data_IF_757653644178
#
_entry.id   IF_757653644178
#
_cell.length_a   1.000
_cell.length_b   1.000
_cell.length_c   1.000
_cell.angle_alpha   90.00
_cell.angle_beta   90.00
_cell.angle_gamma   90.00
#
_symmetry.space_group_name_H-M   'P 1'
#
loop_
_entity.id
_entity.type
_entity.pdbx_description
1 polymer ?
#
# COMPACT_ATOMS: atom_id res chain seq x y z
N UNK A 1 -13.47 1.63 11.52
CA UNK A 1 -12.26 1.32 10.37
C UNK A 1 -11.56 2.79 10.52
N UNK A 2 -10.52 2.52 10.37
CA UNK A 2 -9.27 4.09 10.60
C UNK A 2 -9.75 4.73 8.94
N UNK A 3 -10.62 5.69 8.84
CA UNK A 3 -11.17 6.75 7.59
C UNK A 3 -9.63 7.87 7.04
N UNK A 4 -8.70 7.58 8.24
CA UNK A 4 -7.20 8.42 7.97
C UNK A 4 -6.54 7.83 7.64
N UNK A 5 -5.53 8.59 6.27
CA UNK A 5 -4.06 7.82 6.25
C UNK A 5 -3.06 8.54 6.40
N UNK A 6 -1.93 8.05 6.54
CA UNK A 6 -0.94 7.89 6.73
C UNK A 6 0.00 8.05 5.61
N UNK A 7 1.09 9.34 5.87
CA UNK A 7 2.48 8.76 4.69
C UNK A 7 3.21 10.33 4.89
N UNK A 8 4.12 9.05 6.05
CA UNK A 8 5.64 9.57 6.55
C UNK A 8 6.64 8.79 5.76
N UNK A 9 7.79 9.47 5.91
CA UNK A 9 9.00 9.06 5.76
C UNK A 9 9.29 7.44 5.58
N UNK A 10 9.00 6.90 6.72
CA UNK A 10 9.32 5.31 6.84
C UNK A 10 7.56 4.48 6.97
N UNK A 11 6.36 5.17 6.80
CA UNK A 11 5.33 4.52 7.00
C UNK A 11 4.17 5.06 6.12
N UNK A 12 3.13 4.38 4.69
CA UNK A 12 1.90 4.73 4.14
C UNK A 12 1.44 3.21 3.98
N UNK A 13 0.41 4.12 4.48
CA UNK A 13 -0.77 3.24 4.89
C UNK A 13 -1.97 3.93 5.79
N UNK A 14 -2.94 2.70 5.99
CA UNK A 14 -4.29 3.45 6.48
C UNK A 14 -3.69 3.77 8.08
N UNK A 15 -4.37 4.93 8.61
CA UNK A 15 -3.76 5.05 10.35
C UNK A 15 -4.22 4.28 11.21
N UNK A 16 -3.20 3.60 11.82
CA UNK A 16 -3.39 2.40 13.08
C UNK A 16 -3.30 2.98 14.24
N UNK A 17 -3.22 4.21 14.54
CA UNK A 17 -3.18 4.63 15.33
C UNK A 17 -4.96 4.46 16.17
N UNK A 18 -4.45 3.67 17.04
CA UNK A 18 -5.52 3.36 18.17
C UNK A 18 -6.22 4.40 18.55
N UNK A 19 -6.59 5.34 18.26
CA UNK A 19 -7.59 6.31 18.91
C UNK A 19 -8.40 7.37 18.66
N UNK A 20 -9.37 7.58 18.71
CA UNK A 20 -10.56 8.17 18.31
C UNK A 20 -10.54 9.19 19.73
N UNK A 21 -9.90 10.42 19.31
CA UNK A 21 -9.63 10.92 20.99
C UNK A 21 -8.44 11.86 20.75
N UNK A 22 -8.49 13.14 21.34
CA UNK A 22 -7.46 14.16 21.54
C UNK A 22 -5.92 13.57 21.43
N UNK A 23 -5.38 14.35 20.93
CA UNK A 23 -4.29 14.59 20.80
C UNK A 23 -3.72 14.39 22.40
N UNK A 24 -2.58 13.44 22.75
CA UNK A 24 -2.40 13.24 24.10
C UNK A 24 -1.40 14.88 24.49
N UNK A 25 -1.54 15.44 25.55
CA UNK A 25 -0.61 16.54 26.03
C UNK A 25 0.43 16.24 25.38
N UNK A 26 1.40 15.08 25.40
CA UNK A 26 3.01 14.54 25.24
C UNK A 26 3.01 14.12 23.61
N UNK A 27 2.45 14.38 22.84
CA UNK A 27 2.08 13.76 21.45
C UNK A 27 3.34 15.06 20.98
N UNK A 28 4.40 14.50 20.70
CA UNK A 28 5.64 15.89 20.08
C UNK A 28 5.07 15.88 18.99
N UNK A 29 4.40 15.18 18.12
CA UNK A 29 3.87 15.67 16.39
C UNK A 29 3.69 16.78 16.58
N UNK A 30 4.45 17.91 15.39
CA UNK A 30 3.24 19.38 14.92
C UNK A 30 2.43 19.31 14.46
N UNK A 31 2.09 18.42 13.64
CA UNK A 31 0.49 18.38 12.47
C UNK A 31 0.21 17.72 12.35
N UNK A 32 -1.26 16.70 12.19
CA UNK A 32 -1.88 15.73 11.96
C UNK A 32 -1.68 15.98 10.20
N UNK A 33 -0.42 14.74 10.17
CA UNK A 33 -0.13 14.07 9.05
C UNK A 33 -0.72 13.42 8.66
N UNK A 34 -2.59 12.94 8.86
CA UNK A 34 -3.31 12.16 8.49
C UNK A 34 -4.50 12.98 7.16
N UNK A 35 -4.20 12.21 6.27
CA UNK A 35 -5.33 12.65 4.93
C UNK A 35 -6.52 11.50 4.66
N UNK A 36 -7.09 12.28 3.76
CA UNK A 36 -8.00 10.90 2.98
C UNK A 36 -7.09 9.99 2.57
N UNK A 37 -7.77 8.64 2.13
CA UNK A 37 -7.12 7.40 1.40
C UNK A 37 -7.19 7.80 0.05
N UNK A 38 -6.05 7.54 -0.31
CA UNK A 38 -5.28 7.55 -1.95
C UNK A 38 -6.55 6.29 -2.65
N UNK A 39 -6.84 6.75 -3.90
CA UNK A 39 -7.85 5.53 -4.34
C UNK A 39 -7.22 4.48 -4.88
N UNK A 40 -7.43 3.09 -5.03
CA UNK A 40 -6.91 1.92 -5.69
C UNK A 40 -5.51 1.97 -6.76
N UNK A 41 -6.45 2.78 -7.22
CA UNK A 41 -5.75 2.83 -8.68
C UNK A 41 -4.68 4.15 -8.60
N UNK A 42 -4.38 5.27 -7.70
CA UNK A 42 -3.58 5.57 -7.44
C UNK A 42 -2.75 4.74 -6.54
N UNK A 43 -2.93 4.26 -5.86
CA UNK A 43 -1.59 3.47 -4.87
C UNK A 43 -1.16 2.17 -6.08
N UNK A 44 -1.79 1.57 -7.41
CA UNK A 44 -1.42 0.39 -7.90
C UNK A 44 -0.49 1.22 -8.68
N UNK A 45 -1.04 2.44 -9.59
CA UNK A 45 0.06 3.46 -10.42
C UNK A 45 1.47 3.70 -9.47
N UNK A 46 1.39 4.24 -7.93
CA UNK A 46 2.66 4.30 -7.51
C UNK A 46 3.21 2.64 -6.90
N UNK A 47 2.83 2.00 -6.95
CA UNK A 47 3.19 0.98 -6.73
C UNK A 47 4.30 -0.07 -8.14
N UNK A 48 3.41 0.35 -9.04
CA UNK A 48 4.24 0.06 -10.67
C UNK A 48 5.83 0.96 -10.65
N UNK A 49 5.38 2.54 -10.90
CA UNK A 49 6.96 3.56 -10.63
C UNK A 49 7.56 2.73 -9.67
N UNK A 50 7.63 2.37 -8.55
CA UNK A 50 8.02 1.89 -7.33
C UNK A 50 8.97 0.48 -7.72
N UNK A 51 8.32 -0.40 -8.56
CA UNK A 51 9.16 -1.55 -8.45
C UNK A 51 9.90 -1.51 -9.85
N UNK A 52 9.50 -0.52 -10.83
CA UNK A 52 10.86 -0.45 -11.27
C UNK A 52 12.53 0.32 -11.25
N UNK A 53 11.94 0.88 -9.92
CA UNK A 53 13.39 1.36 -8.89
C UNK A 53 13.49 0.97 -7.52
N UNK A 54 13.36 -0.83 -7.69
CA UNK A 54 13.96 -1.31 -6.94
C UNK A 54 15.44 -2.07 -6.71
N UNK A 55 16.38 -0.66 -6.18
CA UNK A 55 17.91 -1.11 -6.18
C UNK A 55 18.69 -1.67 -5.09
N UNK A 56 17.49 -1.01 -3.60
CA UNK A 56 17.94 -1.48 -2.38
C UNK A 56 17.01 -2.28 -1.39
N UNK A 57 17.39 -2.64 -0.47
CA UNK A 57 16.50 -3.27 0.42
C UNK A 57 15.54 -2.67 1.05
N UNK A 58 15.62 -1.42 1.84
CA UNK A 58 15.23 0.04 1.63
C UNK A 58 13.94 0.56 0.57
N UNK A 59 13.78 0.43 -0.50
CA UNK A 59 13.21 0.81 -1.60
C UNK A 59 12.44 -0.92 -1.58
N UNK A 60 12.67 -1.95 -1.47
CA UNK A 60 11.59 -3.07 -1.35
C UNK A 60 11.02 -3.17 -0.10
N UNK A 61 11.39 -2.50 1.14
CA UNK A 61 11.00 -2.20 2.21
C UNK A 61 9.55 -0.87 1.65
N UNK A 62 10.13 -0.16 1.39
CA UNK A 62 8.95 1.04 0.93
C UNK A 62 7.81 0.35 0.07
N UNK A 63 8.04 -0.77 -1.25
CA UNK A 63 6.93 -1.27 -2.10
C UNK A 63 6.21 -1.93 -1.17
N UNK A 64 6.72 -2.73 -0.42
CA UNK A 64 6.22 -3.66 0.62
C UNK A 64 4.93 -2.67 1.37
N UNK A 65 5.48 -1.65 1.94
CA UNK A 65 4.20 -1.10 2.32
C UNK A 65 3.47 -0.52 2.01
N UNK A 66 3.84 0.04 0.82
CA UNK A 66 2.59 0.89 -0.22
C UNK A 66 1.68 -0.23 -0.66
N UNK A 67 2.35 -2.02 -0.60
CA UNK A 67 1.68 -2.78 -1.18
C UNK A 67 0.76 -3.45 -0.11
N UNK A 68 0.78 -3.21 0.97
CA UNK A 68 0.08 -3.46 2.65
C UNK A 68 -1.13 -2.71 2.48
N UNK A 69 -0.75 -1.11 2.24
CA UNK A 69 -1.71 -0.01 1.82
C UNK A 69 -2.42 -0.31 1.28
N UNK A 70 -2.39 -0.98 -0.07
CA UNK A 70 -3.59 -1.21 -1.60
C UNK A 70 -4.26 -2.03 -1.07
N UNK A 71 -3.54 -3.42 -0.48
CA UNK A 71 -4.65 -4.36 0.09
C UNK A 71 -5.36 -3.73 0.96
N UNK A 72 -5.00 -3.11 1.89
CA UNK A 72 -6.21 -2.63 2.71
C UNK A 72 -7.47 -1.72 2.51
N UNK A 73 -6.66 -0.75 1.33
CA UNK A 73 -7.92 0.01 0.92
C UNK A 73 -8.72 -0.97 0.06
N UNK A 74 -8.14 -2.19 -1.26
CA UNK A 74 -8.72 -2.84 -1.96
C UNK A 74 -10.18 -3.79 -1.22
N UNK A 75 -9.64 -4.31 0.15
CA UNK A 75 -10.44 -4.66 1.07
C UNK A 75 -11.83 -3.69 1.26
N UNK A 76 -11.37 -2.38 1.64
CA UNK A 76 -12.26 -1.52 2.74
C UNK A 76 -13.26 -1.17 0.98
N UNK A 77 -12.74 -1.16 0.23
CA UNK A 77 -13.58 -0.73 -1.15
C UNK A 77 -14.60 -2.07 -1.69
N UNK A 78 -14.45 -3.46 -1.02
CA UNK A 78 -14.71 -4.81 -1.28
C UNK A 78 -14.68 -4.99 -2.50
N UNK A 79 -12.65 -4.42 -3.10
CA UNK A 79 -12.43 -5.11 -4.24
C UNK A 79 -11.60 -6.33 -3.95
N UNK A 80 -12.37 -7.38 -3.82
CA UNK A 80 -11.40 -8.72 -3.23
C UNK A 80 -10.85 -9.19 -4.00
N UNK A 81 -11.00 -9.46 -5.27
CA UNK A 81 -9.91 -10.15 -5.93
C UNK A 81 -9.01 -9.31 -6.55
N UNK A 82 -9.04 -7.90 -6.61
CA UNK A 82 -7.66 -7.41 -6.90
C UNK A 82 -6.89 -7.24 -5.59
N UNK A 83 -7.58 -7.18 -4.19
CA UNK A 83 -6.81 -7.68 -3.22
C UNK A 83 -6.06 -9.05 -2.80
N UNK A 84 -6.74 -9.72 -3.57
CA UNK A 84 -6.26 -10.83 -3.79
C UNK A 84 -4.78 -11.25 -5.07
N UNK A 85 -5.31 -10.38 -6.04
CA UNK A 85 -3.63 -10.38 -6.81
C UNK A 85 -2.77 -9.26 -5.98
N UNK A 86 -2.89 -8.59 -5.59
CA UNK A 86 -2.05 -7.75 -4.36
C UNK A 86 -1.44 -8.66 -3.55
N UNK A 87 -1.98 -9.81 -2.61
CA UNK A 87 -1.62 -10.54 -1.70
C UNK A 87 -0.32 -11.38 -2.91
N UNK A 88 -0.81 -11.96 -3.58
CA UNK A 88 0.39 -12.55 -4.44
C UNK A 88 1.55 -12.05 -4.78
N UNK A 89 1.56 -10.64 -5.15
CA UNK A 89 2.73 -9.69 -5.67
C UNK A 89 3.14 -9.16 -4.27
N UNK A 90 2.45 -9.34 -2.88
CA UNK A 90 2.93 -8.99 -1.52
C UNK A 90 4.18 -10.48 -1.41
N UNK A 91 3.25 -11.77 -1.50
CA UNK A 91 4.17 -12.83 -1.39
C UNK A 91 5.43 -12.85 -1.55
N UNK A 92 5.61 -12.56 -3.37
CA UNK A 92 6.36 -13.18 -4.53
C UNK A 92 7.63 -12.38 -4.06
N UNK A 93 7.29 -11.02 -3.54
CA UNK A 93 8.15 -9.76 -3.20
C UNK A 93 8.54 -10.00 -1.74
N UNK A 94 8.39 -11.51 -0.76
CA UNK A 94 8.55 -11.63 0.50
C UNK A 94 9.41 -12.63 0.43
N UNK A 95 8.95 -13.73 -0.30
CA UNK A 95 9.62 -15.33 -0.42
C UNK A 95 10.54 -15.05 -1.60
N UNK A 96 10.59 -14.33 -3.04
CA UNK A 96 11.04 -14.35 -4.23
C UNK A 96 12.61 -13.93 -3.87
N UNK A 97 13.33 -14.63 -5.24
CA UNK A 97 14.94 -14.26 -5.35
C UNK A 97 14.79 -12.93 -5.49
N UNK A 98 16.16 -12.20 -5.85
CA UNK A 98 16.59 -11.26 -6.35
C UNK A 98 16.05 -11.12 -7.94
N UNK A 99 15.35 -10.99 -8.43
CA UNK A 99 14.47 -11.18 -9.96
C UNK A 99 13.22 -11.32 -10.06
N UNK A 100 12.16 -11.48 -8.74
CA UNK A 100 11.35 -11.63 -8.61
C UNK A 100 9.83 -10.46 -8.90
N UNK A 101 10.64 -9.46 -9.50
CA UNK A 101 9.87 -8.14 -9.53
C UNK A 101 9.18 -8.47 -10.75
N UNK A 102 9.70 -9.09 -12.30
CA UNK A 102 8.82 -9.05 -12.97
C UNK A 102 7.63 -10.00 -12.56
N UNK A 103 7.88 -11.28 -11.63
CA UNK A 103 6.83 -11.64 -11.58
C UNK A 103 5.28 -10.98 -10.68
N UNK A 104 6.12 -10.15 -9.54
CA UNK A 104 5.47 -9.35 -9.27
C UNK A 104 4.76 -8.35 -10.06
N UNK A 105 5.00 -7.22 -11.13
CA UNK A 105 4.50 -6.50 -12.06
C UNK A 105 3.82 -7.17 -12.98
N UNK A 106 3.53 -8.40 -12.95
CA UNK A 106 2.61 -9.00 -13.85
C UNK A 106 1.53 -9.62 -12.83
N UNK A 107 1.50 -9.73 -11.46
CA UNK A 107 0.25 -9.89 -10.14
C UNK A 107 -0.33 -8.03 -10.26
N UNK A 108 0.54 -7.54 -10.35
CA UNK A 108 0.52 -6.47 -9.98
C UNK A 108 -0.70 -5.27 -11.76
N UNK A 109 -0.12 -6.17 -13.07
CA UNK A 109 -0.89 -5.68 -13.87
C UNK A 109 -2.43 -5.97 -13.97
N UNK A 110 -2.50 -7.56 -13.53
CA UNK A 110 -3.64 -8.00 -13.19
C UNK A 110 -4.98 -7.36 -12.16
N UNK A 111 -4.35 -7.22 -11.09
CA UNK A 111 -4.92 -5.98 -10.33
C UNK A 111 -5.02 -4.79 -10.86
N UNK A 112 -4.58 -4.07 -11.93
CA UNK A 112 -4.88 -2.89 -12.50
C UNK A 112 -6.03 -3.66 -13.16
N UNK A 113 -6.10 -4.39 -14.26
CA UNK A 113 -7.33 -5.01 -14.85
C UNK A 113 -8.92 -4.89 -13.63
N UNK A 114 -8.25 -5.92 -12.88
CA UNK A 114 -9.71 -6.43 -12.07
C UNK A 114 -10.19 -4.84 -11.42
N UNK A 115 -9.23 -3.86 -10.78
CA UNK A 115 -9.58 -2.85 -10.54
C UNK A 115 -10.21 -1.52 -11.63
N UNK A 116 -9.98 -2.01 -12.74
CA UNK A 116 -10.80 -1.32 -13.92
C UNK A 116 -12.38 -1.66 -14.31
N UNK A 117 -12.47 -2.84 -13.94
CA UNK A 117 -13.36 -3.91 -14.76
C UNK A 117 -14.52 -3.78 -12.83
N UNK A 118 -14.02 -3.78 -12.07
CA UNK A 118 -14.64 -3.71 -10.90
C UNK A 118 -15.45 -2.10 -10.35
N UNK A 119 -15.28 -1.41 -11.31
CA UNK A 119 -15.69 0.07 -11.16
C UNK A 119 -16.93 0.73 -11.19
#
# INVERSE_FOLDING_TARGET
MADKWVEIGGYIGPDRRKRPGPKRLMDRRRRDESGAPPTVSALLRRLRVQLLGIYSTDDRLRVLQVLNGAICEAQRQRMYECANALKRADHVLRSGPAGAVATADAALQEAIGLAADGR
#
